data_IF_897474019899
#
_entry.id   IF_897474019899
#
_cell.length_a   1.000
_cell.length_b   1.000
_cell.length_c   1.000
_cell.angle_alpha   90.00
_cell.angle_beta   90.00
_cell.angle_gamma   90.00
#
_symmetry.space_group_name_H-M   'P 1'
#
loop_
_entity.id
_entity.type
_entity.pdbx_description
1 polymer ?
#
# COMPACT_ATOMS: atom_id res chain seq x y z
N UNK A 1 33.80 31.80 21.00
CA UNK A 1 33.51 32.84 19.83
C UNK A 1 32.02 32.09 19.34
N UNK A 2 30.95 33.02 19.20
CA UNK A 2 29.74 32.70 18.79
C UNK A 2 29.65 33.06 17.10
N UNK A 3 29.53 32.27 16.49
CA UNK A 3 29.08 32.00 14.96
C UNK A 3 27.80 32.37 15.07
N UNK A 4 27.42 33.69 14.81
CA UNK A 4 26.03 34.01 14.43
C UNK A 4 26.24 34.05 12.95
N UNK A 5 25.81 32.60 12.40
CA UNK A 5 25.66 32.38 10.47
C UNK A 5 24.50 33.25 10.74
N UNK A 6 24.79 34.50 10.24
CA UNK A 6 23.32 35.07 9.77
C UNK A 6 22.76 34.47 8.37
N UNK A 7 22.19 33.53 8.96
CA UNK A 7 21.15 32.53 7.24
C UNK A 7 20.31 34.12 7.01
N UNK A 8 20.64 34.47 5.77
CA UNK A 8 20.20 35.71 5.13
C UNK A 8 17.98 34.99 5.63
N UNK A 9 17.04 35.77 6.03
CA UNK A 9 15.65 35.49 6.17
C UNK A 9 15.57 34.73 4.67
N UNK A 10 15.87 35.57 3.79
CA UNK A 10 15.42 34.99 2.60
C UNK A 10 15.43 33.55 2.20
N UNK A 11 16.65 32.85 2.65
CA UNK A 11 16.92 31.62 2.82
C UNK A 11 16.38 30.83 3.53
N UNK A 12 16.08 31.49 4.48
CA UNK A 12 14.95 30.44 6.14
C UNK A 12 13.68 30.78 5.26
N UNK A 13 13.06 31.64 4.48
CA UNK A 13 11.61 31.96 4.07
C UNK A 13 12.07 30.40 2.90
N UNK A 14 12.56 30.61 2.15
CA UNK A 14 12.35 29.74 0.36
C UNK A 14 12.81 28.36 0.78
N UNK A 15 13.92 27.54 2.14
CA UNK A 15 13.64 26.61 2.83
C UNK A 15 12.40 25.66 3.06
N UNK A 16 11.54 27.15 4.12
CA UNK A 16 10.33 26.43 4.72
C UNK A 16 9.38 26.13 3.02
N UNK A 17 9.39 27.16 2.41
CA UNK A 17 8.02 26.89 0.98
C UNK A 17 8.52 25.70 0.81
N UNK A 18 10.01 24.68 0.14
CA UNK A 18 10.07 24.03 -0.57
C UNK A 18 9.39 22.95 0.49
N UNK A 19 10.07 22.59 2.14
CA UNK A 19 9.33 21.42 2.91
C UNK A 19 7.56 21.56 2.99
N UNK A 20 7.19 22.75 2.97
CA UNK A 20 5.55 22.40 2.56
C UNK A 20 5.61 22.54 1.57
N UNK A 21 5.96 21.97 0.77
CA UNK A 21 5.25 21.99 -0.90
C UNK A 21 5.76 20.54 -1.03
N UNK A 22 6.46 19.81 -0.36
CA UNK A 22 6.72 18.30 -0.19
C UNK A 22 6.14 17.83 0.47
N UNK A 23 5.56 18.39 1.48
CA UNK A 23 4.68 17.86 2.78
C UNK A 23 3.24 17.67 1.94
N UNK A 24 2.77 18.92 1.52
CA UNK A 24 1.41 19.21 1.07
C UNK A 24 1.41 18.13 -0.09
N UNK A 25 2.91 17.69 -0.81
CA UNK A 25 2.19 16.72 -2.32
C UNK A 25 2.40 15.25 -1.95
N UNK A 26 2.81 15.16 -0.81
CA UNK A 26 3.01 13.88 0.16
C UNK A 26 1.68 13.84 0.70
N UNK A 27 0.89 14.80 1.32
CA UNK A 27 -0.77 14.64 2.10
C UNK A 27 -1.53 14.43 0.48
N UNK A 28 -1.78 15.59 -0.43
CA UNK A 28 -2.64 15.59 -1.29
C UNK A 28 -2.50 13.66 -2.35
N UNK A 29 -0.88 13.14 -2.15
CA UNK A 29 -1.34 12.25 -2.85
C UNK A 29 -1.73 10.59 -2.34
N UNK A 30 -1.50 11.05 -1.26
CA UNK A 30 -1.97 10.02 -0.21
C UNK A 30 -3.53 10.30 0.06
N UNK A 31 -3.87 11.25 0.55
CA UNK A 31 -5.02 11.54 0.09
C UNK A 31 -6.16 10.82 -1.08
N UNK A 32 -5.54 11.63 -2.26
CA UNK A 32 -6.33 11.13 -3.74
C UNK A 32 -6.35 9.51 -3.50
N UNK A 33 -4.93 9.18 -3.08
CA UNK A 33 -4.80 7.36 -2.97
C UNK A 33 -6.02 6.74 -2.42
N UNK A 34 -6.34 7.29 -1.23
CA UNK A 34 -7.23 6.84 -0.07
C UNK A 34 -9.12 7.18 -0.80
N UNK A 35 -8.71 8.17 -1.04
CA UNK A 35 -10.36 8.86 -1.64
C UNK A 35 -10.75 7.92 -2.91
N UNK A 36 -9.79 7.67 -3.74
CA UNK A 36 -9.95 6.43 -5.53
C UNK A 36 -10.03 5.29 -4.93
N UNK A 37 -9.28 4.64 -4.42
CA UNK A 37 -9.38 3.48 -3.32
C UNK A 37 -10.86 3.06 -2.59
N UNK A 38 -11.42 4.13 -1.68
CA UNK A 38 -12.66 4.15 -1.19
C UNK A 38 -13.85 4.41 -2.45
N UNK A 39 -13.74 5.32 -3.28
CA UNK A 39 -14.51 5.55 -4.20
C UNK A 39 -14.54 3.78 -4.78
N UNK A 40 -13.47 3.35 -5.68
CA UNK A 40 -13.52 2.09 -6.20
C UNK A 40 -14.11 1.02 -5.79
N UNK A 41 -13.89 0.71 -3.97
CA UNK A 41 -14.62 -0.15 -3.17
C UNK A 41 -15.32 0.03 -2.88
N UNK A 42 -16.48 1.41 -3.00
CA UNK A 42 -17.94 1.39 -3.19
C UNK A 42 -18.65 0.88 -4.26
N UNK A 43 -18.00 1.47 -5.41
CA UNK A 43 -18.58 0.72 -6.81
C UNK A 43 -18.24 -0.71 -7.01
N UNK A 44 -17.28 -1.63 -6.36
CA UNK A 44 -17.37 -2.86 -6.21
C UNK A 44 -18.41 -3.48 -5.71
N UNK A 45 -18.65 -2.74 -4.34
CA UNK A 45 -19.49 -3.90 -3.64
C UNK A 45 -20.92 -3.51 -4.27
N UNK A 46 -21.11 -2.90 -5.05
CA UNK A 46 -22.69 -2.35 -5.74
C UNK A 46 -22.33 -3.25 -7.33
N UNK A 47 -21.63 -3.84 -8.21
CA UNK A 47 -21.77 -5.07 -8.69
C UNK A 47 -22.46 -6.17 -8.76
N UNK A 48 -23.19 -6.21 -9.55
CA UNK A 48 -23.55 -8.00 -9.81
C UNK A 48 -22.18 -8.69 -9.90
N UNK A 49 -22.25 -9.64 -8.44
CA UNK A 49 -21.48 -10.96 -8.68
C UNK A 49 -21.88 -11.83 -9.59
N UNK A 50 -20.71 -12.19 -10.40
CA UNK A 50 -21.21 -13.28 -11.33
C UNK A 50 -21.86 -14.62 -10.66
N UNK A 51 -22.96 -14.83 -11.12
CA UNK A 51 -23.55 -16.00 -10.74
C UNK A 51 -22.97 -17.25 -10.96
N UNK A 52 -22.63 -18.36 -9.51
CA UNK A 52 -21.62 -18.93 -9.05
C UNK A 52 -22.39 -20.28 -10.39
N UNK A 53 -21.36 -21.04 -10.95
CA UNK A 53 -22.07 -21.61 -11.96
C UNK A 53 -21.63 -22.98 -10.83
N UNK A 54 -22.74 -24.05 -11.52
CA UNK A 54 -22.80 -25.30 -10.50
C UNK A 54 -21.10 -25.82 -10.96
N UNK A 55 -20.58 -26.27 -9.79
CA UNK A 55 -19.17 -26.53 -9.82
C UNK A 55 -17.69 -25.55 -9.81
N UNK A 56 -18.52 -24.02 -9.74
CA UNK A 56 -17.13 -23.34 -9.14
C UNK A 56 -16.95 -23.31 -7.86
N UNK A 57 -15.78 -23.26 -7.53
CA UNK A 57 -15.45 -22.93 -5.96
C UNK A 57 -15.72 -21.51 -6.11
N UNK A 58 -16.42 -21.56 -4.56
CA UNK A 58 -16.97 -20.07 -3.71
C UNK A 58 -16.26 -18.98 -3.92
N UNK A 59 -16.23 -18.06 -4.30
CA UNK A 59 -14.97 -16.99 -4.03
C UNK A 59 -13.98 -16.94 -2.98
N UNK A 60 -13.36 -16.48 -2.96
CA UNK A 60 -11.98 -16.70 -2.57
C UNK A 60 -12.20 -16.23 -0.54
N UNK A 61 -12.66 -15.12 -0.81
CA UNK A 61 -13.11 -14.58 0.28
C UNK A 61 -14.54 -15.03 0.88
N UNK A 62 -14.84 -15.98 1.04
CA UNK A 62 -16.40 -15.57 2.20
C UNK A 62 -15.84 -15.45 3.40
N UNK A 63 -16.76 -14.00 3.34
CA UNK A 63 -16.57 -12.90 4.79
C UNK A 63 -18.24 -12.39 5.41
N UNK A 64 -18.35 -13.59 6.37
CA UNK A 64 -20.07 -13.44 6.72
C UNK A 64 -19.88 -11.93 7.04
N UNK A 65 -18.95 -11.19 7.52
CA UNK A 65 -19.02 -9.77 7.92
C UNK A 65 -19.11 -8.53 6.80
N UNK A 66 -18.71 -9.22 5.37
CA UNK A 66 -18.76 -8.51 4.14
C UNK A 66 -19.94 -8.54 3.50
N UNK A 67 -20.65 -9.53 3.32
CA UNK A 67 -21.58 -9.90 2.99
C UNK A 67 -22.98 -9.45 3.93
N UNK A 68 -22.81 -9.44 5.25
CA UNK A 68 -24.04 -8.27 5.53
C UNK A 68 -23.99 -6.73 5.76
N UNK A 69 -22.41 -6.77 5.74
CA UNK A 69 -22.11 -5.18 5.47
C UNK A 69 -22.47 -4.79 3.69
N UNK A 70 -22.11 -5.23 2.99
CA UNK A 70 -23.14 -5.26 1.55
C UNK A 70 -24.52 -5.20 1.34
N UNK A 71 -24.94 -6.15 2.27
CA UNK A 71 -26.89 -6.14 2.67
C UNK A 71 -27.15 -4.52 3.14
N UNK A 72 -26.62 -4.04 3.89
CA UNK A 72 -26.66 -2.90 4.79
C UNK A 72 -26.64 -1.58 3.87
N UNK A 73 -25.32 -1.88 3.23
CA UNK A 73 -25.00 -0.68 2.19
C UNK A 73 -25.98 -0.88 1.28
N UNK A 74 -26.67 -1.65 0.90
CA UNK A 74 -27.72 -1.97 -0.59
C UNK A 74 -29.05 -1.64 0.14
N UNK A 75 -29.44 -1.88 1.21
CA UNK A 75 -30.50 -1.17 1.57
C UNK A 75 -30.39 0.65 2.21
N UNK A 76 -28.99 0.94 2.61
CA UNK A 76 -29.22 2.15 2.44
C UNK A 76 -29.33 3.02 1.60
N UNK A 77 -28.67 2.41 0.44
CA UNK A 77 -28.69 3.11 -1.42
C UNK A 77 -30.17 3.35 -1.45
N UNK A 78 -30.30 1.96 -1.77
CA UNK A 78 -32.11 2.16 -2.00
C UNK A 78 -32.84 3.34 -1.53
N UNK A 79 -33.10 3.13 0.29
CA UNK A 79 -33.53 4.46 1.09
C UNK A 79 -32.87 5.68 0.48
N UNK A 80 -31.68 6.19 0.37
CA UNK A 80 -31.55 7.70 -0.01
C UNK A 80 -30.61 7.84 -0.79
N UNK A 81 -30.54 6.86 -2.09
CA UNK A 81 -29.63 7.23 -3.20
C UNK A 81 -30.29 6.22 -4.43
N UNK A 82 -31.75 5.91 -4.52
CA UNK A 82 -32.25 5.75 -5.70
C UNK A 82 -32.44 6.21 -6.97
N UNK A 83 -31.91 6.97 -6.83
CA UNK A 83 -31.93 7.91 -8.20
C UNK A 83 -30.60 8.00 -8.87
N UNK A 84 -29.59 8.04 -8.19
CA UNK A 84 -28.29 8.14 -8.64
C UNK A 84 -27.37 7.39 -9.80
N UNK A 85 -27.69 7.99 -11.06
CA UNK A 85 -27.45 7.07 -11.97
C UNK A 85 -26.22 8.21 -12.05
N UNK A 86 -25.10 7.31 -12.37
CA UNK A 86 -23.45 8.01 -12.67
C UNK A 86 -23.53 7.81 -14.44
N UNK A 87 -22.90 8.97 -15.13
CA UNK A 87 -22.78 9.20 -16.31
C UNK A 87 -22.14 7.83 -16.75
N UNK A 88 -22.46 7.27 -18.09
CA UNK A 88 -21.55 5.71 -18.15
C UNK A 88 -21.89 5.01 -16.55
N UNK A 89 -21.76 3.44 -17.36
CA UNK A 89 -21.91 2.29 -16.19
C UNK A 89 -20.97 2.13 -14.48
N UNK A 90 -21.81 1.90 -14.29
CA UNK A 90 -20.60 1.21 -12.87
C UNK A 90 -19.68 1.07 -13.28
N UNK A 91 -19.18 -0.18 -13.92
CA UNK A 91 -18.34 -1.03 -14.70
C UNK A 91 -17.15 -0.26 -15.24
N UNK A 92 -17.35 0.92 -15.98
CA UNK A 92 -16.84 1.86 -16.45
C UNK A 92 -16.04 2.91 -15.20
N UNK A 93 -16.50 3.17 -14.64
CA UNK A 93 -16.54 3.72 -12.98
C UNK A 93 -15.22 3.04 -12.51
N UNK A 94 -15.39 2.25 -12.10
CA UNK A 94 -14.67 1.52 -11.00
C UNK A 94 -13.17 0.75 -12.11
N UNK A 95 -13.41 0.70 -13.27
CA UNK A 95 -12.11 0.68 -13.85
C UNK A 95 -11.31 2.30 -14.13
N UNK A 96 -11.82 2.97 -14.03
CA UNK A 96 -11.06 3.96 -14.19
C UNK A 96 -10.92 4.79 -12.26
N UNK A 97 -11.65 4.62 -11.40
CA UNK A 97 -10.83 4.81 -10.14
C UNK A 97 -10.37 3.51 -9.95
N UNK A 98 -10.17 2.02 -10.36
CA UNK A 98 -9.26 1.15 -10.04
C UNK A 98 -7.77 1.51 -10.90
N UNK A 99 -7.42 2.10 -12.33
CA UNK A 99 -6.56 2.42 -12.72
C UNK A 99 -5.92 3.86 -11.98
N UNK A 100 -6.52 4.79 -11.47
CA UNK A 100 -5.84 5.59 -10.61
C UNK A 100 -5.71 5.45 -9.41
N UNK A 101 -5.64 5.04 -8.92
CA UNK A 101 -5.79 3.85 -7.72
C UNK A 101 -4.31 3.40 -7.71
N UNK A 102 -3.88 2.72 -8.65
CA UNK A 102 -2.93 1.17 -9.04
C UNK A 102 -2.05 2.71 -9.17
N UNK A 103 -1.90 3.79 -10.41
CA UNK A 103 -0.54 4.42 -10.48
C UNK A 103 -0.62 5.26 -8.98
N UNK A 104 -2.09 6.15 -8.15
CA UNK A 104 -1.21 6.54 -7.13
C UNK A 104 -0.94 5.63 -6.04
N UNK A 105 -1.04 4.36 -6.23
CA UNK A 105 -0.61 3.71 -5.11
C UNK A 105 1.24 3.28 -5.02
N UNK A 106 1.52 3.15 -6.56
CA UNK A 106 2.55 3.04 -7.06
C UNK A 106 3.58 4.22 -7.04
N UNK A 107 2.73 5.40 -6.86
CA UNK A 107 3.32 6.42 -6.60
C UNK A 107 3.73 6.48 -4.89
N UNK A 108 2.61 6.21 -4.12
CA UNK A 108 2.95 5.85 -2.37
C UNK A 108 4.30 4.98 -2.58
N UNK A 109 4.09 3.74 -3.09
CA UNK A 109 5.03 2.74 -2.55
C UNK A 109 6.62 3.74 -3.35
N UNK A 110 6.89 3.82 -3.92
CA UNK A 110 8.16 4.35 -4.47
C UNK A 110 8.65 5.78 -3.87
N UNK A 111 7.48 6.80 -3.35
CA UNK A 111 7.49 8.24 -2.88
C UNK A 111 8.29 7.38 -1.55
N UNK A 112 7.55 6.58 -0.27
CA UNK A 112 7.81 5.96 0.89
C UNK A 112 8.96 5.47 0.82
N UNK A 113 9.68 4.66 -0.12
CA UNK A 113 10.89 3.82 -0.27
C UNK A 113 11.86 5.21 -0.45
N UNK A 114 11.45 6.34 -1.00
CA UNK A 114 12.55 6.95 -1.55
C UNK A 114 13.16 8.16 -0.09
N UNK A 115 11.84 8.35 0.44
CA UNK A 115 11.82 9.41 1.52
C UNK A 115 12.78 8.83 2.90
N UNK A 116 12.38 7.49 3.12
CA UNK A 116 12.82 6.71 3.67
C UNK A 116 14.78 6.22 3.57
N UNK A 117 14.44 6.19 2.19
CA UNK A 117 16.49 5.55 2.15
C UNK A 117 16.82 7.08 2.06
N UNK A 118 16.28 8.12 1.85
CA UNK A 118 16.77 9.48 1.70
C UNK A 118 17.66 9.66 3.34
N UNK A 119 16.28 9.49 4.28
CA UNK A 119 16.71 9.66 5.56
C UNK A 119 17.54 8.96 6.37
N UNK A 120 18.00 7.76 5.92
CA UNK A 120 18.55 6.68 6.72
C UNK A 120 20.40 7.30 5.71
N UNK A 121 20.10 7.54 4.71
CA UNK A 121 21.49 8.40 4.13
C UNK A 121 21.79 9.45 4.57
N UNK A 122 20.66 10.11 4.84
CA UNK A 122 21.51 11.57 5.68
C UNK A 122 21.65 11.25 7.12
N UNK A 123 20.93 10.92 7.82
CA UNK A 123 20.97 9.93 9.15
C UNK A 123 22.84 9.42 9.50
N UNK A 124 22.91 8.29 8.28
CA UNK A 124 24.63 7.68 8.36
C UNK A 124 25.47 9.37 8.01
N UNK A 125 25.25 10.32 7.22
CA UNK A 125 26.26 11.31 7.19
C UNK A 125 25.62 12.40 8.36
N UNK A 126 25.15 12.54 9.17
CA UNK A 126 24.68 13.42 10.04
C UNK A 126 24.56 14.48 10.00
N UNK A 127 23.77 14.50 8.63
CA UNK A 127 22.67 15.74 7.93
C UNK A 127 21.58 15.64 8.39
N UNK A 128 20.80 14.95 8.94
CA UNK A 128 19.47 14.46 9.15
C UNK A 128 19.50 14.99 11.11
N UNK A 129 18.47 16.35 11.24
CA UNK A 129 18.02 16.16 12.54
C UNK A 129 16.83 15.48 12.69
N UNK A 130 16.69 15.26 14.25
CA UNK A 130 15.85 14.88 14.85
C UNK A 130 14.13 14.71 14.41
N UNK A 131 14.29 16.40 14.41
CA UNK A 131 13.12 16.86 13.66
C UNK A 131 12.78 16.32 12.34
N UNK A 132 13.65 16.65 11.25
CA UNK A 132 13.03 16.62 9.87
C UNK A 132 13.26 14.20 9.75
N UNK A 133 13.59 14.13 11.06
CA UNK A 133 13.63 12.50 10.83
C UNK A 133 12.23 12.03 11.36
N UNK A 134 11.59 12.63 12.06
CA UNK A 134 10.04 12.66 12.84
C UNK A 134 9.12 13.28 11.59
N UNK A 135 9.49 13.92 10.65
CA UNK A 135 8.66 14.39 9.78
C UNK A 135 8.48 13.39 8.43
N UNK A 136 9.98 12.65 8.33
CA UNK A 136 10.18 11.80 7.03
C UNK A 136 8.90 10.65 7.90
N UNK A 137 9.30 9.94 8.83
CA UNK A 137 8.81 8.79 9.56
C UNK A 137 6.89 9.35 9.34
N UNK A 138 6.50 9.92 9.36
CA UNK A 138 5.39 10.09 9.73
C UNK A 138 4.82 10.54 7.85
N UNK A 139 5.55 10.41 7.14
CA UNK A 139 5.57 10.91 5.73
C UNK A 139 5.58 9.69 5.01
N UNK A 140 6.44 8.58 5.57
CA UNK A 140 6.54 7.19 5.09
C UNK A 140 5.37 6.38 5.81
N UNK A 141 4.79 6.84 7.16
CA UNK A 141 3.58 6.22 7.41
C UNK A 141 2.54 6.60 6.71
N UNK A 142 2.18 7.74 6.49
CA UNK A 142 0.99 8.06 5.83
C UNK A 142 1.06 7.20 4.24
N UNK A 143 2.19 7.14 3.55
CA UNK A 143 2.27 6.80 2.45
C UNK A 143 2.27 5.18 2.02
N UNK A 144 2.55 4.50 3.48
CA UNK A 144 2.12 2.71 3.43
C UNK A 144 1.04 2.78 3.62
N UNK A 145 0.19 3.33 4.25
CA UNK A 145 -0.92 3.03 4.83
C UNK A 145 -2.23 3.28 4.08
N UNK A 146 -2.02 4.72 2.90
CA UNK A 146 -2.59 4.68 1.58
C UNK A 146 -2.20 3.57 0.51
N UNK A 147 -1.21 3.23 0.41
CA UNK A 147 -0.65 1.91 -0.27
C UNK A 147 -1.23 0.84 0.09
N UNK A 148 -1.43 0.60 1.35
CA UNK A 148 -1.90 -0.69 1.36
C UNK A 148 -3.76 -1.01 1.29
N UNK A 149 -3.98 0.31 1.71
CA UNK A 149 -5.70 0.34 1.75
C UNK A 149 -5.84 0.33 0.03
N UNK A 150 -5.32 1.15 -1.01
CA UNK A 150 -5.74 0.91 -2.48
C UNK A 150 -5.47 -0.82 -2.89
N UNK A 151 -4.53 -1.44 -2.09
CA UNK A 151 -4.51 -2.89 -2.64
C UNK A 151 -5.51 -3.78 -1.86
N UNK A 152 -6.28 -3.58 -1.08
CA UNK A 152 -8.12 -3.82 -1.40
C UNK A 152 -8.58 -3.61 -2.77
N UNK A 153 -8.81 -2.91 -3.30
CA UNK A 153 -9.56 -2.50 -4.36
C UNK A 153 -8.45 -3.23 -5.36
N UNK A 154 -6.93 -3.04 -5.71
CA UNK A 154 -6.48 -4.05 -6.12
C UNK A 154 -6.87 -5.16 -6.45
N UNK A 155 -6.68 -6.22 -5.44
CA UNK A 155 -7.52 -7.29 -5.17
C UNK A 155 -8.65 -7.82 -5.63
N UNK A 156 -9.84 -6.86 -5.21
CA UNK A 156 -10.68 -7.07 -5.88
C UNK A 156 -10.84 -7.56 -7.22
N UNK A 157 -10.81 -6.16 -7.75
CA UNK A 157 -10.07 -6.33 -9.24
C UNK A 157 -9.53 -7.52 -9.84
N UNK A 158 -8.31 -8.03 -9.13
CA UNK A 158 -7.81 -8.78 -9.79
C UNK A 158 -8.02 -10.24 -9.43
N UNK A 159 -9.42 -10.65 -8.39
CA UNK A 159 -10.15 -11.83 -7.99
C UNK A 159 -11.36 -12.01 -9.48
N UNK A 160 -11.49 -10.60 -9.44
CA UNK A 160 -12.92 -10.37 -10.39
C UNK A 160 -12.25 -10.96 -11.96
N UNK A 161 -11.30 -10.56 -12.68
CA UNK A 161 -10.20 -10.97 -13.51
C UNK A 161 -10.61 -12.61 -13.61
N UNK A 162 -9.82 -13.11 -12.60
CA UNK A 162 -9.56 -14.38 -12.16
C UNK A 162 -11.34 -15.43 -11.98
N UNK A 163 -12.05 -14.93 -11.91
CA UNK A 163 -13.66 -15.41 -11.92
C UNK A 163 -14.46 -15.11 -13.64
N UNK A 164 -13.94 -14.23 -14.19
CA UNK A 164 -14.77 -14.16 -15.38
C UNK A 164 -13.86 -14.84 -16.62
N UNK A 165 -13.09 -15.65 -16.75
CA UNK A 165 -12.44 -16.77 -17.52
C UNK A 165 -12.34 -18.09 -17.00
N UNK A 166 -13.33 -18.51 -17.08
CA UNK A 166 -13.99 -19.97 -16.74
C UNK A 166 -12.79 -21.28 -17.22
N UNK A 167 -11.66 -21.86 -16.64
CA UNK A 167 -11.50 -22.99 -17.29
C UNK A 167 -12.02 -23.85 -18.16
N UNK A 168 -11.92 -23.87 -19.78
CA UNK A 168 -11.94 -24.44 -20.65
C UNK A 168 -10.51 -25.67 -20.61
N UNK A 169 -10.14 -26.62 -21.18
CA UNK A 169 -9.38 -27.75 -20.82
C UNK A 169 -8.59 -27.78 -21.89
N UNK A 170 -8.26 -26.92 -23.28
CA UNK A 170 -7.42 -26.36 -24.31
C UNK A 170 -6.82 -25.05 -23.74
N UNK A 171 -7.36 -23.84 -22.89
CA UNK A 171 -7.31 -22.91 -22.63
C UNK A 171 -6.38 -22.66 -21.01
N UNK A 172 -5.60 -23.90 -20.73
CA UNK A 172 -5.42 -24.04 -19.20
C UNK A 172 -3.52 -23.70 -19.31
N UNK A 173 -3.27 -23.61 -20.75
CA UNK A 173 -1.91 -23.54 -21.27
C UNK A 173 -1.80 -21.78 -21.42
N UNK A 174 -2.92 -21.44 -21.71
CA UNK A 174 -3.43 -19.49 -21.93
C UNK A 174 -3.27 -19.37 -20.51
N UNK A 175 -3.65 -19.72 -19.82
CA UNK A 175 -3.80 -19.34 -17.95
C UNK A 175 -2.44 -19.53 -17.36
N UNK A 176 -1.95 -20.56 -17.61
CA UNK A 176 -0.42 -20.65 -17.07
C UNK A 176 0.36 -19.25 -17.70
N UNK A 177 0.18 -18.94 -18.85
CA UNK A 177 1.29 -17.83 -19.67
C UNK A 177 0.40 -16.28 -19.36
N UNK A 178 -1.04 -16.60 -18.74
CA UNK A 178 -1.63 -15.18 -18.50
C UNK A 178 -1.74 -15.15 -16.54
N UNK A 179 -1.29 -15.76 -16.13
CA UNK A 179 -1.08 -15.49 -14.70
C UNK A 179 0.82 -15.23 -14.66
N UNK A 180 1.60 -16.62 -15.61
CA UNK A 180 2.46 -15.46 -15.42
C UNK A 180 3.16 -14.38 -15.99
N UNK A 181 2.22 -13.28 -16.58
CA UNK A 181 2.34 -12.26 -16.98
C UNK A 181 1.96 -11.11 -16.08
N UNK A 182 1.21 -11.75 -15.01
CA UNK A 182 0.50 -11.04 -13.55
C UNK A 182 1.77 -11.11 -12.80
N UNK A 183 2.26 -11.90 -12.69
CA UNK A 183 3.21 -12.88 -11.61
C UNK A 183 4.69 -11.58 -11.45
N UNK A 184 4.66 -11.60 -12.76
CA UNK A 184 6.23 -10.39 -13.07
C UNK A 184 5.90 -9.01 -12.23
N UNK A 185 4.48 -8.34 -12.56
CA UNK A 185 4.31 -7.36 -12.01
C UNK A 185 3.42 -7.23 -10.08
N UNK A 186 3.10 -8.23 -9.82
CA UNK A 186 2.98 -9.08 -8.59
C UNK A 186 3.97 -9.48 -8.05
N UNK A 187 5.29 -9.59 -8.21
CA UNK A 187 6.49 -10.55 -7.95
C UNK A 187 7.68 -8.89 -7.62
N UNK A 188 7.29 -7.98 -8.33
CA UNK A 188 7.88 -6.27 -8.33
C UNK A 188 7.14 -5.50 -6.77
N UNK A 189 5.94 -5.19 -7.00
CA UNK A 189 5.07 -5.36 -6.03
C UNK A 189 5.38 -5.51 -4.52
N UNK A 190 5.26 -7.03 -5.00
CA UNK A 190 5.71 -7.95 -3.44
C UNK A 190 7.45 -7.64 -2.47
N UNK A 191 8.07 -7.29 -3.66
CA UNK A 191 9.46 -7.34 -3.33
C UNK A 191 9.70 -5.28 -2.84
N UNK A 192 9.36 -4.73 -3.64
CA UNK A 192 9.25 -3.29 -3.07
C UNK A 192 8.53 -3.51 -1.59
N UNK A 193 7.39 -4.00 -1.48
CA UNK A 193 6.51 -3.70 -0.10
C UNK A 193 7.53 -4.48 0.71
N UNK A 194 7.69 -5.33 0.66
CA UNK A 194 9.24 -6.41 1.63
C UNK A 194 9.73 -5.33 1.89
N UNK A 195 10.32 -4.52 0.71
CA UNK A 195 11.84 -3.80 1.17
C UNK A 195 11.08 -2.31 2.41
N UNK A 196 9.92 -2.22 1.78
CA UNK A 196 9.48 -0.71 2.55
C UNK A 196 9.20 -1.16 3.70
N UNK A 197 8.66 -2.35 4.22
CA UNK A 197 8.21 -2.53 5.29
C UNK A 197 9.80 -2.86 5.76
N UNK A 198 10.78 -3.47 5.80
CA UNK A 198 12.09 -4.11 6.38
C UNK A 198 12.41 -2.65 6.56
N UNK A 199 12.26 -1.40 5.82
CA UNK A 199 13.20 0.00 5.81
C UNK A 199 11.79 0.79 7.01
N UNK A 200 10.32 0.64 6.66
CA UNK A 200 9.52 1.33 7.87
C UNK A 200 9.93 0.85 9.70
N UNK A 201 10.08 -0.85 9.38
CA UNK A 201 10.36 -1.30 10.91
C UNK A 201 12.04 -0.88 11.34
N UNK A 202 12.39 -0.64 10.54
CA UNK A 202 14.12 0.00 10.81
C UNK A 202 13.60 1.25 11.38
N UNK A 203 13.26 2.46 11.04
CA UNK A 203 12.90 3.96 11.14
C UNK A 203 12.32 3.89 12.16
N UNK A 204 11.14 2.78 12.38
CA UNK A 204 10.12 2.78 13.70
C UNK A 204 11.61 1.93 14.96
N UNK A 205 12.34 0.98 14.85
CA UNK A 205 13.17 0.60 15.48
C UNK A 205 13.86 2.18 15.89
N UNK A 206 14.23 3.00 14.93
CA UNK A 206 15.61 4.27 15.68
C UNK A 206 14.70 5.22 16.57
N UNK A 207 13.73 5.36 16.19
CA UNK A 207 12.84 6.09 16.78
C UNK A 207 12.20 6.01 18.09
N UNK A 208 12.02 4.36 18.63
CA UNK A 208 12.00 4.53 20.18
C UNK A 208 13.17 4.78 21.14
N UNK A 209 14.08 5.75 20.96
CA UNK A 209 14.84 6.15 22.02
C UNK A 209 13.65 7.41 22.81
N UNK A 210 14.24 6.98 23.95
CA UNK A 210 13.87 8.22 25.02
C UNK A 210 13.74 9.41 24.78
N UNK A 211 14.43 9.71 23.84
CA UNK A 211 14.88 11.19 23.57
C UNK A 211 14.46 11.95 22.44
N UNK A 212 13.80 10.94 21.88
CA UNK A 212 13.23 11.06 20.30
C UNK A 212 12.53 12.59 20.12
N UNK A 213 11.85 12.74 21.00
CA UNK A 213 10.88 13.77 21.08
C UNK A 213 11.06 15.61 22.06
N UNK A 214 12.21 15.08 22.50
CA UNK A 214 13.08 15.95 23.69
C UNK A 214 13.94 16.91 22.71
N UNK A 215 14.90 16.02 21.65
CA UNK A 215 15.94 16.95 20.93
C UNK A 215 15.81 17.13 19.43
N UNK A 216 14.50 18.39 19.03
CA UNK A 216 14.60 18.04 17.64
C UNK A 216 15.87 18.59 16.53
N UNK A 217 16.71 19.56 17.40
CA UNK A 217 17.87 20.17 16.41
C UNK A 217 19.29 19.34 16.77
N UNK A 218 19.41 18.30 17.13
CA UNK A 218 20.28 17.25 17.25
C UNK A 218 20.38 16.33 16.07
N UNK A 219 21.54 15.97 15.66
CA UNK A 219 21.48 14.98 14.80
C UNK A 219 20.63 13.12 14.92
N UNK A 220 19.56 12.99 14.10
CA UNK A 220 19.11 11.94 14.39
C UNK A 220 19.61 10.22 14.57
N UNK A 221 21.08 10.70 14.02
CA UNK A 221 21.94 9.67 14.16
C UNK A 221 22.47 9.03 15.81
N UNK A 222 22.58 10.34 16.77
CA UNK A 222 23.01 10.76 18.15
C UNK A 222 21.41 10.32 19.17
N UNK A 223 20.32 10.80 18.77
CA UNK A 223 19.12 10.37 19.64
C UNK A 223 18.55 9.07 18.91
N UNK A 224 18.89 8.17 18.07
CA UNK A 224 18.74 7.21 17.16
C UNK A 224 18.34 5.85 18.50
N UNK A 225 17.50 5.39 18.50
CA UNK A 225 17.47 4.01 19.33
C UNK A 225 18.45 2.93 18.39
N UNK A 226 19.37 2.39 19.23
CA UNK A 226 20.18 1.04 18.62
C UNK A 226 20.79 1.35 17.47
N UNK A 227 21.20 2.95 16.90
CA UNK A 227 21.93 2.97 15.87
C UNK A 227 23.53 2.87 16.12
N UNK A 228 24.35 2.49 14.96
CA UNK A 228 25.61 2.57 15.51
C UNK A 228 26.21 3.90 16.07
N UNK A 229 27.38 3.46 17.58
CA UNK A 229 27.93 4.35 17.92
C UNK A 229 26.67 5.63 18.68
N UNK A 230 25.57 5.45 18.88
CA UNK A 230 24.39 6.11 19.55
C UNK A 230 24.51 5.24 21.24
N UNK A 231 24.66 6.12 22.20
CA UNK A 231 24.14 5.60 23.55
C UNK A 231 23.22 5.98 23.96
N UNK A 232 21.49 5.93 23.36
CA UNK A 232 20.53 6.43 23.65
C UNK A 232 19.30 4.73 24.14
N UNK A 233 19.10 5.24 25.00
CA UNK A 233 18.39 4.05 25.39
C UNK A 233 16.75 4.06 25.47
N UNK A 234 15.93 2.86 25.15
CA UNK A 234 14.76 2.81 24.59
C UNK A 234 13.92 3.05 25.87
N UNK A 235 13.27 4.01 25.75
CA UNK A 235 12.32 4.44 27.15
C UNK A 235 10.91 5.41 26.70
N UNK A 236 10.12 5.81 27.69
CA UNK A 236 8.83 6.78 27.42
C UNK A 236 7.78 6.67 26.90
N UNK A 237 7.66 7.49 26.26
CA UNK A 237 6.30 7.33 25.13
C UNK A 237 6.77 6.57 24.22
N UNK A 238 8.23 7.27 23.58
CA UNK A 238 8.46 6.84 22.23
C UNK A 238 8.99 5.03 22.06
N UNK A 239 9.43 4.63 23.29
CA UNK A 239 9.27 3.07 22.97
C UNK A 239 7.91 2.39 22.93
N UNK A 240 6.56 3.15 23.59
CA UNK A 240 5.79 2.56 23.30
C UNK A 240 5.29 2.46 22.00
N UNK A 241 5.25 3.77 21.35
CA UNK A 241 4.92 3.98 19.86
C UNK A 241 5.40 3.23 19.11
N UNK A 242 6.93 3.04 19.28
CA UNK A 242 7.93 2.05 18.35
C UNK A 242 6.98 0.37 18.62
N UNK A 243 6.79 0.38 20.15
CA UNK A 243 6.11 -1.61 19.80
C UNK A 243 4.97 -1.88 18.95
N UNK A 244 4.08 -0.44 19.20
CA UNK A 244 2.96 -0.51 18.65
C UNK A 244 3.00 -0.18 17.12
N UNK A 245 3.73 0.27 16.59
CA UNK A 245 3.91 0.62 15.58
C UNK A 245 4.18 -0.89 14.98
N UNK A 246 5.33 -1.85 15.24
CA UNK A 246 6.18 -2.86 14.78
C UNK A 246 4.75 -3.79 15.11
N UNK A 247 3.48 -3.84 15.93
CA UNK A 247 2.42 -4.80 15.92
C UNK A 247 1.99 -4.20 14.81
N UNK A 248 1.91 -3.29 14.46
CA UNK A 248 0.54 -2.86 13.85
C UNK A 248 1.39 -2.94 12.09
N UNK A 249 1.96 -2.06 11.75
CA UNK A 249 2.80 -2.62 10.46
C UNK A 249 3.38 -4.08 9.98
N UNK A 250 3.03 -5.03 11.46
CA UNK A 250 3.50 -6.62 10.34
C UNK A 250 2.06 -7.15 10.68
N UNK A 251 0.88 -6.39 11.80
CA UNK A 251 -0.08 -7.05 11.35
C UNK A 251 -1.16 -6.67 9.82
N UNK A 252 -0.53 -5.20 9.53
CA UNK A 252 -0.99 -4.49 8.10
C UNK A 252 -1.13 -5.25 6.88
N UNK A 253 0.71 -5.41 7.16
CA UNK A 253 1.32 -6.41 5.98
C UNK A 253 1.25 -7.89 5.92
N UNK A 254 1.05 -8.35 6.88
CA UNK A 254 0.48 -9.39 7.23
C UNK A 254 -0.80 -9.92 6.33
N UNK A 255 -1.66 -9.04 7.04
CA UNK A 255 -3.56 -9.44 6.17
C UNK A 255 -3.45 -8.88 4.69
N UNK A 256 -2.47 -8.28 4.19
CA UNK A 256 -2.13 -7.88 3.10
C UNK A 256 -1.45 -8.58 1.76
N UNK A 257 -0.20 -8.92 2.08
CA UNK A 257 0.56 -9.31 1.13
C UNK A 257 0.52 -11.19 0.92
N UNK A 258 -0.49 -11.87 2.16
CA UNK A 258 -0.67 -13.22 2.22
C UNK A 258 -1.60 -13.20 0.97
N UNK A 259 -2.88 -12.33 0.33
CA UNK A 259 -3.86 -12.52 -0.57
C UNK A 259 -2.80 -12.11 -1.96
N UNK A 260 -1.78 -11.21 -1.70
CA UNK A 260 -0.58 -11.10 -3.37
C UNK A 260 -0.81 -12.09 -3.84
N UNK A 261 0.19 -12.83 -3.54
CA UNK A 261 0.45 -14.49 -3.97
C UNK A 261 -1.05 -15.61 -3.88
N UNK A 262 -1.21 -15.97 -5.05
CA UNK A 262 -1.94 -17.10 -4.95
C UNK A 262 -1.44 -18.05 -3.88
N UNK A 263 -0.40 -18.80 -4.27
CA UNK A 263 0.04 -20.32 -3.33
C UNK A 263 -0.08 -19.68 -2.17
N UNK A 264 0.56 -18.55 -1.68
CA UNK A 264 0.40 -18.57 -0.28
C UNK A 264 -0.80 -17.91 0.51
N UNK A 265 -2.09 -17.33 -0.14
CA UNK A 265 -3.54 -17.66 0.25
C UNK A 265 -4.16 -19.02 -0.17
N UNK A 266 -3.35 -20.00 -0.92
CA UNK A 266 -4.06 -21.15 -0.52
C UNK A 266 -3.58 -21.82 0.73
N UNK A 267 -2.55 -21.49 0.96
CA UNK A 267 -1.21 -22.21 1.81
C UNK A 267 -1.77 -21.98 2.76
N UNK A 268 -2.59 -20.26 3.37
CA UNK A 268 -3.18 -20.10 4.71
C UNK A 268 -4.36 -20.48 4.88
N UNK A 269 -4.99 -20.88 3.87
CA UNK A 269 -6.66 -21.51 3.59
C UNK A 269 -6.25 -22.73 4.28
N UNK A 270 -5.37 -23.45 3.99
CA UNK A 270 -4.99 -24.85 4.85
C UNK A 270 -4.81 -24.65 5.49
N UNK A 271 -4.07 -23.70 6.03
CA UNK A 271 -3.48 -23.99 7.67
C UNK A 271 -5.05 -23.49 8.26
N UNK A 272 -5.64 -22.68 8.24
CA UNK A 272 -7.34 -21.85 8.85
C UNK A 272 -8.06 -23.61 8.68
N UNK A 273 -8.36 -24.11 7.77
CA UNK A 273 -8.52 -25.31 7.96
C UNK A 273 -8.42 -26.69 8.72
N UNK A 274 -6.76 -26.75 8.84
CA UNK A 274 -6.10 -27.54 9.59
C UNK A 274 -6.54 -27.27 11.14
N UNK A 275 -6.57 -25.87 11.52
CA UNK A 275 -6.37 -25.33 12.97
C UNK A 275 -8.19 -25.61 13.47
N UNK A 276 -8.86 -25.56 12.59
CA UNK A 276 -10.51 -25.53 12.60
C UNK A 276 -10.70 -27.33 13.39
N UNK A 277 -10.09 -28.40 13.26
CA UNK A 277 -10.78 -29.07 14.09
C UNK A 277 -10.07 -29.37 15.46
N UNK A 278 -8.83 -28.66 16.38
CA UNK A 278 -8.16 -28.57 16.77
C UNK A 278 -8.59 -27.11 17.88
N UNK A 279 -9.41 -26.27 17.57
CA UNK A 279 -10.24 -25.53 17.89
C UNK A 279 -11.67 -26.03 18.17
N UNK A 280 -12.12 -26.81 17.43
CA UNK A 280 -13.52 -27.45 18.07
C UNK A 280 -13.59 -28.05 19.17
N UNK A 281 -12.39 -28.55 19.81
CA UNK A 281 -12.30 -29.13 21.19
C UNK A 281 -13.40 -28.08 22.39
N UNK A 282 -13.08 -26.44 22.19
CA UNK A 282 -13.60 -25.14 22.63
C UNK A 282 -14.79 -25.27 22.51
N UNK A 283 -15.80 -24.61 23.55
CA UNK A 283 -17.39 -24.70 23.25
C UNK A 283 -17.41 -23.68 21.87
N UNK A 284 -18.75 -24.47 21.33
CA UNK A 284 -19.04 -24.39 20.00
C UNK A 284 -19.24 -22.73 20.26
N UNK A 285 -20.22 -22.14 20.90
CA UNK A 285 -20.56 -20.94 21.29
C UNK A 285 -19.30 -19.46 21.23
N UNK A 286 -18.13 -20.24 22.08
CA UNK A 286 -17.21 -19.13 22.10
C UNK A 286 -16.47 -19.39 20.49
N UNK A 287 -16.21 -20.45 19.97
CA UNK A 287 -15.64 -21.05 18.30
C UNK A 287 -16.58 -20.10 17.19
N UNK A 288 -17.84 -19.78 17.37
CA UNK A 288 -18.78 -19.26 16.39
C UNK A 288 -18.17 -17.43 16.76
N UNK A 289 -17.97 -17.52 18.03
CA UNK A 289 -17.65 -15.96 18.52
C UNK A 289 -16.35 -15.54 18.08
N UNK A 290 -15.17 -16.28 18.75
CA UNK A 290 -14.20 -16.15 17.62
C UNK A 290 -13.91 -16.41 16.35
N UNK A 291 -14.57 -16.98 15.57
CA UNK A 291 -14.62 -17.20 14.08
C UNK A 291 -15.31 -15.87 13.70
N UNK A 292 -16.32 -15.39 14.27
CA UNK A 292 -17.01 -13.90 13.56
C UNK A 292 -15.86 -13.14 13.86
N UNK A 293 -14.98 -12.75 15.10
CA UNK A 293 -14.14 -11.79 15.29
C UNK A 293 -13.14 -12.03 14.06
N UNK A 294 -13.00 -13.00 14.36
CA UNK A 294 -11.56 -13.72 12.82
C UNK A 294 -12.17 -12.88 11.54
N UNK A 295 -13.49 -13.01 11.19
CA UNK A 295 -14.22 -12.80 10.22
C UNK A 295 -14.47 -10.89 10.07
N UNK A 296 -14.67 -10.52 11.37
CA UNK A 296 -14.75 -8.92 11.29
C UNK A 296 -13.48 -8.61 11.04
N UNK A 297 -12.56 -9.11 11.95
CA UNK A 297 -10.47 -8.22 11.81
C UNK A 297 -10.08 -8.45 10.38
N UNK A 298 -11.10 -9.55 9.65
CA UNK A 298 -10.07 -9.46 8.18
C UNK A 298 -11.47 -9.39 7.24
N UNK A 299 -11.98 -8.39 7.30
CA UNK A 299 -13.37 -7.86 7.00
C UNK A 299 -12.94 -6.76 5.98
N UNK A 300 -13.03 -6.40 4.71
CA UNK A 300 -12.58 -5.18 4.00
C UNK A 300 -13.39 -3.98 4.54
N UNK A 301 -14.57 -3.91 5.23
CA UNK A 301 -14.75 -2.88 5.90
C UNK A 301 -13.90 -2.57 7.00
N UNK A 302 -13.40 -3.63 7.99
CA UNK A 302 -12.67 -3.10 9.05
C UNK A 302 -11.37 -2.96 8.67
N UNK A 303 -10.87 -3.27 7.73
CA UNK A 303 -9.50 -2.97 7.11
C UNK A 303 -9.71 -1.28 6.78
N UNK A 304 -10.66 -1.33 5.94
CA UNK A 304 -10.55 -0.20 5.31
C UNK A 304 -10.76 1.28 6.26
N UNK A 305 -11.89 0.90 7.69
CA UNK A 305 -12.28 1.58 8.66
C UNK A 305 -10.75 2.05 9.66
N UNK A 306 -9.90 0.62 9.37
CA UNK A 306 -8.56 1.01 10.08
C UNK A 306 -7.44 1.74 9.61
N UNK A 307 -7.68 1.91 7.79
CA UNK A 307 -6.44 2.39 7.29
C UNK A 307 -7.00 3.69 7.30
N UNK A 308 -8.43 4.42 7.20
CA UNK A 308 -9.21 5.58 7.10
C UNK A 308 -8.67 5.88 8.56
N UNK A 309 -8.84 5.63 10.05
CA UNK A 309 -8.59 6.08 11.02
C UNK A 309 -7.20 6.47 11.03
N UNK A 310 -5.95 5.64 10.36
CA UNK A 310 -4.72 5.86 10.83
C UNK A 310 -4.51 6.54 9.96
N UNK A 311 -4.70 7.06 8.61
CA UNK A 311 -4.29 7.90 8.08
C UNK A 311 -5.01 9.45 8.55
N UNK A 312 -6.32 9.20 8.96
CA UNK A 312 -6.54 10.57 9.72
C UNK A 312 -5.83 11.00 11.42
N UNK A 313 -5.09 10.22 12.12
CA UNK A 313 -4.10 10.15 12.87
C UNK A 313 -2.67 10.56 12.79
N UNK A 314 -2.52 9.94 11.42
CA UNK A 314 -1.34 10.22 10.65
C UNK A 314 -1.12 11.48 9.96
N UNK A 315 -2.33 12.33 9.24
CA UNK A 315 -2.44 13.67 9.55
C UNK A 315 -1.99 14.72 10.93
N UNK A 316 -2.96 13.90 11.38
CA UNK A 316 -3.14 14.88 12.73
C UNK A 316 -1.52 15.19 13.31
N UNK A 317 -0.85 13.98 13.24
CA UNK A 317 0.30 13.79 13.81
C UNK A 317 1.63 14.55 13.40
N UNK A 318 1.46 14.59 12.04
CA UNK A 318 2.57 15.15 11.24
C UNK A 318 2.32 16.65 11.27
N UNK A 319 0.92 16.83 11.48
CA UNK A 319 0.52 18.35 12.04
C UNK A 319 1.18 18.98 13.25
N UNK A 320 1.18 17.77 14.01
CA UNK A 320 1.34 17.96 15.37
C UNK A 320 2.98 18.56 15.51
N UNK A 321 3.60 17.48 15.13
CA UNK A 321 5.26 17.72 15.01
C UNK A 321 5.70 18.67 14.20
N UNK A 322 5.06 18.66 13.07
CA UNK A 322 5.56 19.85 12.13
C UNK A 322 5.29 21.67 13.46
N UNK A 323 4.14 21.42 14.23
CA UNK A 323 4.04 22.35 14.81
C UNK A 323 4.70 22.73 15.76
N UNK A 324 4.98 22.01 16.70
CA UNK A 324 5.96 21.35 17.63
C UNK A 324 7.16 21.56 17.48
N UNK A 325 7.95 21.13 16.12
CA UNK A 325 9.07 21.68 15.92
C UNK A 325 9.39 23.15 15.63
N UNK A 326 8.41 23.32 14.70
CA UNK A 326 8.86 25.30 14.72
C UNK A 326 8.26 26.41 15.98
N UNK A 327 8.04 25.37 16.70
CA UNK A 327 7.41 26.55 17.99
C UNK A 327 9.24 26.47 19.25
N UNK A 328 9.40 24.78 18.70
CA UNK A 328 10.94 24.70 19.62
C UNK A 328 12.03 25.63 18.83
N UNK A 329 12.10 25.39 17.27
CA UNK A 329 13.37 26.14 16.83
C UNK A 329 13.14 27.75 16.59
N UNK A 330 12.13 27.95 16.88
CA UNK A 330 11.72 29.35 17.33
C UNK A 330 12.15 29.96 18.19
N UNK A 331 12.20 29.61 19.25
CA UNK A 331 12.91 29.60 20.96
C UNK A 331 13.93 28.40 21.36
N UNK A 332 15.23 28.23 20.88
CA UNK A 332 16.05 27.53 21.84
C UNK A 332 16.56 27.60 22.76
N UNK A 333 16.30 29.41 23.12
CA UNK A 333 16.94 29.52 24.64
C UNK A 333 16.36 29.12 25.97
N UNK A 334 14.35 28.60 25.56
CA UNK A 334 14.05 28.94 26.45
C UNK A 334 13.34 26.79 27.08
N UNK A 335 14.54 25.87 26.40
CA UNK A 335 13.87 24.88 26.60
C UNK A 335 14.96 24.27 28.01
N UNK A 336 14.74 24.01 28.92
CA UNK A 336 15.79 23.37 30.66
C UNK A 336 15.76 22.39 30.27
N UNK A 337 17.58 22.40 29.92
CA UNK A 337 18.24 21.04 29.90
C UNK A 337 18.44 21.04 28.09
N UNK A 338 18.69 22.18 27.33
CA UNK A 338 19.66 22.27 26.20
C UNK A 338 21.50 21.73 26.65
N UNK A 339 21.17 20.27 25.82
CA UNK A 339 22.71 19.21 25.57
C UNK A 339 23.29 20.27 24.98
N UNK A 340 24.52 20.48 25.00
CA UNK A 340 25.25 20.85 23.80
C UNK A 340 25.61 19.49 22.58
N UNK A 341 24.93 19.35 21.80
CA UNK A 341 24.41 18.34 20.54
C UNK A 341 25.35 19.07 19.24
N UNK A 342 26.78 18.64 18.89
CA UNK A 342 26.92 18.43 17.94
C UNK A 342 26.45 19.70 16.98
N UNK A 343 26.49 20.39 16.36
CA UNK A 343 25.39 20.70 15.32
C UNK A 343 25.40 20.23 14.00
N UNK A 344 24.26 20.05 13.19
CA UNK A 344 24.17 19.86 12.57
C UNK A 344 25.16 19.39 11.14
N UNK A 345 25.87 18.79 10.22
CA UNK A 345 26.84 18.59 9.42
C UNK A 345 26.52 19.22 8.23
N UNK A 346 26.62 20.50 7.73
CA UNK A 346 26.25 21.22 5.86
C UNK A 346 24.85 22.06 6.47
N UNK A 347 24.29 21.65 7.46
CA UNK A 347 23.07 22.48 8.05
C UNK A 347 21.69 22.26 7.14
N UNK A 348 20.98 22.44 8.14
CA UNK A 348 19.19 22.10 7.16
C UNK A 348 19.08 22.72 5.97
N UNK A 349 19.84 23.94 5.64
CA UNK A 349 19.75 24.83 4.20
C UNK A 349 19.47 23.71 3.31
N UNK A 350 20.54 22.86 3.55
CA UNK A 350 20.99 22.39 2.29
C UNK A 350 20.11 20.64 2.19
N UNK A 351 18.75 20.97 2.36
CA UNK A 351 17.41 19.76 2.10
C UNK A 351 17.01 19.42 0.86
N UNK A 352 18.36 19.58 0.38
CA UNK A 352 18.10 18.43 -0.79
C UNK A 352 17.60 16.68 -1.23
N UNK A 353 16.92 16.86 -1.64
CA UNK A 353 15.89 15.57 -1.77
C UNK A 353 16.49 15.07 -3.43
N UNK A 354 16.98 15.71 -4.30
CA UNK A 354 17.39 16.10 -5.22
C UNK A 354 18.04 15.20 -5.75
N UNK A 355 18.86 14.15 -5.05
CA UNK A 355 19.40 12.63 -6.11
C UNK A 355 18.93 12.24 -5.76
N UNK A 356 18.64 11.11 -4.68
CA UNK A 356 17.85 10.26 -4.34
C UNK A 356 16.48 9.96 -4.96
N UNK A 357 16.08 11.06 -4.24
CA UNK A 357 14.52 11.38 -4.73
C UNK A 357 14.11 11.07 -6.23
N UNK A 358 14.69 11.66 -7.05
CA UNK A 358 14.27 11.54 -8.45
C UNK A 358 14.86 10.00 -8.99
N UNK A 359 15.90 9.36 -8.54
CA UNK A 359 16.35 8.24 -9.02
C UNK A 359 15.03 7.46 -8.41
N UNK A 360 14.41 7.06 -7.21
CA UNK A 360 13.45 6.16 -7.07
C UNK A 360 12.04 6.49 -7.98
N UNK A 361 11.88 8.07 -8.33
CA UNK A 361 10.84 8.79 -9.12
C UNK A 361 10.95 7.61 -10.03
N UNK A 362 12.34 7.67 -11.09
CA UNK A 362 12.46 7.10 -12.30
C UNK A 362 11.63 5.91 -12.68
N UNK A 363 11.26 4.74 -10.92
CA UNK A 363 10.75 3.98 -10.79
C UNK A 363 9.49 3.72 -11.21
N UNK A 364 9.22 4.52 -11.46
CA UNK A 364 7.26 5.07 -11.96
C UNK A 364 7.11 4.78 -13.29
N UNK A 365 7.65 5.13 -13.98
CA UNK A 365 7.94 5.21 -15.41
C UNK A 365 8.64 3.82 -16.00
N UNK A 366 9.27 3.23 -15.05
CA UNK A 366 9.58 1.26 -15.54
C UNK A 366 8.52 0.79 -15.05
N UNK A 367 7.74 0.88 -13.90
CA UNK A 367 6.50 -0.31 -13.28
C UNK A 367 5.30 0.11 -14.46
N UNK A 368 5.11 1.54 -14.70
CA UNK A 368 4.16 1.89 -16.13
C UNK A 368 4.33 0.84 -17.40
N UNK A 369 5.85 1.18 -17.66
CA UNK A 369 6.36 0.49 -18.80
C UNK A 369 6.06 -1.35 -18.59
N UNK A 370 6.36 -1.83 -16.88
CA UNK A 370 6.04 -3.09 -17.43
C UNK A 370 4.67 -3.51 -17.72
N UNK A 371 3.58 -2.46 -17.11
CA UNK A 371 2.20 -2.57 -16.88
C UNK A 371 1.46 -2.65 -18.43
N UNK A 372 2.30 -1.47 -19.13
CA UNK A 372 1.88 -1.81 -20.78
C UNK A 372 2.65 -2.86 -21.58
N UNK A 373 3.87 -3.32 -21.45
CA UNK A 373 4.18 -4.66 -21.72
C UNK A 373 3.79 -5.36 -21.41
N UNK A 374 3.31 -5.66 -20.49
CA UNK A 374 2.34 -7.12 -19.83
C UNK A 374 0.90 -6.42 -20.79
N UNK A 375 0.23 -6.13 -20.85
CA UNK A 375 -1.03 -5.59 -21.33
C UNK A 375 -1.10 -5.66 -22.97
N UNK A 376 -0.16 -5.12 -23.67
CA UNK A 376 -0.03 -5.86 -24.76
C UNK A 376 0.65 -7.40 -25.31
N UNK A 377 1.24 -7.36 -24.51
CA UNK A 377 1.29 -8.97 -24.66
C UNK A 377 0.32 -9.60 -24.27
N UNK A 378 -0.74 -9.11 -23.65
CA UNK A 378 -2.14 -9.98 -23.49
C UNK A 378 -2.89 -9.98 -24.96
N UNK A 379 -2.58 -8.56 -25.83
CA UNK A 379 -3.48 -8.58 -26.49
C UNK A 379 -3.18 -9.21 -28.12
N UNK A 380 -2.19 -9.59 -27.74
CA UNK A 380 -1.38 -10.41 -28.97
C UNK A 380 -2.37 -12.01 -29.09
N UNK A 381 -2.64 -12.53 -30.64
CA UNK A 381 -3.02 -14.15 -31.03
C UNK A 381 -1.97 -14.41 -30.15
N UNK A 382 -2.20 -15.80 -29.70
CA UNK A 382 -1.14 -17.03 -29.49
C UNK A 382 -0.37 -17.76 -30.81
N UNK A 383 0.69 -17.72 -30.25
CA UNK A 383 1.81 -18.00 -31.58
C UNK A 383 0.86 -19.44 -32.05
N UNK A 384 0.74 -19.65 -33.35
CA UNK A 384 -0.46 -20.30 -34.01
C UNK A 384 0.54 -21.80 -33.97
N UNK A 385 -0.05 -21.85 -33.29
CA UNK A 385 0.59 -23.88 -32.84
C UNK A 385 0.35 -24.38 -34.21
N UNK A 386 1.33 -25.14 -34.38
CA UNK A 386 1.59 -25.52 -36.33
C UNK A 386 0.40 -26.36 -36.13
N UNK A 387 -1.03 -25.95 -36.59
CA UNK A 387 -1.83 -26.96 -36.80
C UNK A 387 -1.65 -28.11 -37.80
N UNK A 388 -1.76 -29.33 -37.17
CA UNK A 388 -1.77 -30.41 -38.43
C UNK A 388 -1.90 -29.60 -39.66
N UNK A 389 -1.30 -29.98 -40.54
CA UNK A 389 -1.56 -29.96 -41.86
C UNK A 389 -2.66 -30.78 -42.31
N UNK A 390 -3.80 -30.38 -42.67
CA UNK A 390 -4.81 -30.78 -42.65
C UNK A 390 -4.88 -31.94 -44.42
N UNK A 391 -5.08 -33.23 -43.88
CA UNK A 391 -5.31 -34.15 -45.12
C UNK A 391 -6.08 -33.68 -45.89
N UNK A 392 -5.62 -32.89 -47.09
CA UNK A 392 -6.51 -32.73 -48.30
C UNK A 392 -7.11 -33.84 -48.84
N UNK A 393 -8.58 -34.29 -48.08
CA UNK A 393 -9.73 -35.23 -48.95
C UNK A 393 -9.92 -34.36 -49.72
N UNK A 394 -9.49 -35.25 -51.00
CA UNK A 394 -9.92 -34.92 -52.50
C UNK A 394 -11.28 -34.95 -52.42
N UNK A 395 -12.28 -33.83 -53.29
CA UNK A 395 -13.56 -34.06 -53.51
C UNK A 395 -14.02 -34.79 -54.21
N UNK A 396 -14.11 -35.84 -54.12
CA UNK A 396 -14.94 -37.60 -54.64
C UNK A 396 -15.79 -36.82 -55.90
N UNK A 397 -15.48 -37.08 -56.97
CA UNK A 397 -16.48 -36.88 -58.16
C UNK A 397 -17.77 -37.55 -57.97
N UNK A 398 -19.08 -37.17 -57.86
CA UNK A 398 -20.28 -37.67 -58.24
C UNK A 398 -20.48 -37.07 -59.14
N UNK A 399 -20.48 -37.56 -60.48
CA UNK A 399 -21.69 -37.08 -61.69
C UNK A 399 -22.89 -37.93 -61.12
N UNK A 400 -24.10 -37.19 -61.08
CA UNK A 400 -24.87 -38.38 -61.47
C UNK A 400 -26.57 -37.49 -61.54
N UNK A 401 -27.07 -37.21 -62.88
CA UNK A 401 -28.62 -37.16 -63.13
C UNK A 401 -29.41 -36.26 -62.82
N UNK A 402 -29.92 -35.32 -63.36
CA UNK A 402 -31.47 -35.60 -63.45
C UNK A 402 -32.02 -33.82 -63.70
N UNK A 403 -32.27 -33.72 -64.87
CA UNK A 403 -33.42 -33.27 -65.54
C UNK A 403 -34.92 -33.97 -64.96
N UNK A 404 -35.45 -32.97 -64.43
CA UNK A 404 -36.78 -32.44 -64.94
C UNK A 404 -37.24 -30.97 -64.50
#
# INVERSE_FOLDING_TARGET
MIYHSDVPAAAAAFNLIQILQVIGAFVTASALTVLASLLGLFLDLKRPQPIPHPGMAKPVAYNRVDDRWTEYIDRLHAKYMPTMKLPYGQDFWFQVFYRFALSLSDTQLVSGLAVISTALIRMATGELSTYHFNIIQDLAWLSNNSHLLSLHLIRAWIEQQEQSHPASTTLQARHASQLGAYFGLRMTRFVLMSVMLALMLTIVIFSGSRWMYSYFECPASCTAFRWPGSTSEAGGSPQQWMITNIVLLSWAYSSTMVYLLGPTAESWRQVKHAARPVLVKLDRRLLDGLQYLWDFFGSTLFESAFQITWFGLGVHWLTDDWRSGQRLLQHPADIPGYLDCEPIMGGEAGWGFGQVFPLFMLLLPLMTLLEAFEDEKRALPPPASHAHCGKFTQPRNSLHYLDK
#
